data_IF_912592140035
#
_entry.id   IF_912592140035
#
_cell.length_a   1.000
_cell.length_b   1.000
_cell.length_c   1.000
_cell.angle_alpha   90.00
_cell.angle_beta   90.00
_cell.angle_gamma   90.00
#
_symmetry.space_group_name_H-M   'P 1'
#
loop_
_entity.id
_entity.type
_entity.pdbx_description
1 polymer ?
#
# COMPACT_ATOMS: atom_id res chain seq x y z
N UNK A 1 -6.68 6.51 -14.26
CA UNK A 1 -6.40 5.27 -14.59
C UNK A 1 -6.73 4.01 -13.35
N UNK A 2 -7.36 3.28 -13.65
CA UNK A 2 -7.46 1.92 -13.13
C UNK A 2 -5.86 1.41 -12.53
N UNK A 3 -5.24 1.49 -11.30
CA UNK A 3 -4.37 1.10 -10.86
C UNK A 3 -4.61 -0.62 -11.06
N UNK A 4 -3.56 -1.45 -11.42
CA UNK A 4 -3.25 -3.05 -11.30
C UNK A 4 -3.35 -3.24 -9.94
N UNK A 5 -3.66 -4.36 -9.66
CA UNK A 5 -4.12 -5.01 -8.38
C UNK A 5 -3.10 -5.89 -8.56
N UNK A 6 -1.95 -6.58 -7.32
CA UNK A 6 -0.86 -7.19 -6.95
C UNK A 6 -1.84 -8.19 -6.14
N UNK A 7 -1.55 -9.76 -6.26
CA UNK A 7 -1.71 -10.49 -5.00
C UNK A 7 -1.54 -10.32 -3.84
N UNK A 8 -0.17 -9.61 -3.74
CA UNK A 8 0.52 -9.54 -1.98
C UNK A 8 -0.02 -7.99 -2.13
N UNK A 9 -1.32 -7.56 -2.65
CA UNK A 9 -2.09 -6.10 -1.86
C UNK A 9 -3.08 -6.70 -0.72
N UNK A 10 -3.31 -5.78 0.22
CA UNK A 10 -3.78 -6.46 1.32
C UNK A 10 -5.74 -6.76 0.64
N UNK A 11 -6.09 -7.46 1.73
CA UNK A 11 -7.38 -7.34 1.62
C UNK A 11 -7.88 -6.41 2.32
N UNK A 12 -9.51 -6.27 1.89
CA UNK A 12 -10.07 -5.30 2.38
C UNK A 12 -10.03 -5.27 4.14
N UNK A 13 -10.44 -6.71 4.60
CA UNK A 13 -10.35 -7.26 5.59
C UNK A 13 -8.93 -6.99 6.83
N UNK A 14 -7.84 -6.76 6.12
CA UNK A 14 -6.49 -6.87 6.58
C UNK A 14 -6.25 -5.66 6.19
N UNK A 15 -6.50 -4.46 5.59
CA UNK A 15 -7.02 -2.94 5.53
C UNK A 15 -7.09 -2.56 6.83
N UNK A 16 -8.52 -2.97 7.14
CA UNK A 16 -9.36 -2.27 8.25
C UNK A 16 -8.85 -2.24 9.49
N UNK A 17 -8.04 -3.86 10.09
CA UNK A 17 -7.23 -3.71 11.32
C UNK A 17 -5.81 -2.86 10.33
N UNK A 18 -5.13 -2.40 9.57
CA UNK A 18 -3.82 -1.62 9.71
C UNK A 18 -4.42 -0.32 9.56
N UNK A 19 -5.43 0.03 9.00
CA UNK A 19 -5.55 1.47 8.56
C UNK A 19 -5.89 2.48 9.99
N UNK A 20 -6.44 2.09 11.56
CA UNK A 20 -6.21 2.84 12.70
C UNK A 20 -4.93 2.68 12.73
N UNK A 21 -3.82 2.01 12.94
CA UNK A 21 -2.50 1.85 13.38
C UNK A 21 -1.91 3.14 12.57
N UNK A 22 -1.84 3.43 11.60
CA UNK A 22 -1.61 4.40 10.33
C UNK A 22 -1.78 6.17 11.22
N UNK A 23 -0.95 6.95 11.65
CA UNK A 23 -1.09 8.23 12.16
C UNK A 23 -1.55 8.86 10.82
N UNK A 24 -2.39 9.78 11.79
CA UNK A 24 -3.21 11.37 10.65
C UNK A 24 -2.11 11.50 10.03
N UNK A 25 -2.23 12.07 9.38
CA UNK A 25 -0.93 13.36 8.47
C UNK A 25 -0.70 14.68 9.19
N UNK A 26 0.69 14.84 9.48
CA UNK A 26 1.02 15.91 10.64
C UNK A 26 0.53 17.32 9.95
N UNK A 27 0.26 17.91 11.13
CA UNK A 27 0.24 19.06 10.49
C UNK A 27 0.84 20.56 10.63
N UNK A 28 1.40 21.56 9.64
CA UNK A 28 2.35 22.53 9.33
C UNK A 28 3.74 21.66 8.31
N UNK A 29 3.33 21.11 7.97
CA UNK A 29 4.04 20.45 6.55
C UNK A 29 3.16 20.12 5.34
N UNK A 30 4.26 19.33 4.54
CA UNK A 30 3.35 19.24 3.53
C UNK A 30 2.61 18.40 3.12
N UNK A 31 1.25 18.73 2.58
CA UNK A 31 -0.16 18.08 3.11
C UNK A 31 0.81 16.65 2.42
N UNK A 32 -0.18 15.49 3.24
CA UNK A 32 -0.18 13.80 2.79
C UNK A 32 -1.45 13.55 1.88
N UNK A 33 -1.15 13.63 0.36
CA UNK A 33 -1.74 13.58 -0.81
C UNK A 33 -1.52 11.65 -1.20
N UNK A 34 -1.04 11.45 -0.46
CA UNK A 34 -1.05 9.63 -1.20
C UNK A 34 -1.60 8.86 -0.21
N UNK A 35 -2.45 7.85 -1.04
CA UNK A 35 -3.26 6.82 -0.57
C UNK A 35 -2.61 5.73 0.01
N UNK A 36 -2.31 5.99 1.72
CA UNK A 36 -1.83 5.09 2.52
C UNK A 36 -1.85 3.66 2.51
N UNK A 37 -3.50 3.21 1.53
CA UNK A 37 -3.64 1.45 1.41
C UNK A 37 -2.02 1.43 0.27
N UNK A 38 -1.98 2.10 -0.55
CA UNK A 38 -1.04 1.90 -1.75
C UNK A 38 0.21 2.03 -1.46
N UNK A 39 0.50 3.05 -0.55
CA UNK A 39 1.29 2.84 0.17
C UNK A 39 1.89 1.28 0.91
N UNK A 40 1.03 0.75 1.85
CA UNK A 40 0.98 -0.45 2.47
C UNK A 40 1.18 -1.84 1.02
N UNK A 41 -0.11 -1.63 0.11
CA UNK A 41 0.32 -2.77 -1.10
C UNK A 41 1.72 -2.67 -1.77
N UNK A 42 2.37 -1.49 -1.95
CA UNK A 42 3.82 -1.16 -2.64
C UNK A 42 4.64 -1.89 -1.81
N UNK A 43 4.57 -1.62 -0.02
CA UNK A 43 5.77 -2.11 1.06
C UNK A 43 5.41 -3.48 1.03
N UNK A 44 4.07 -4.54 0.98
CA UNK A 44 3.85 -5.66 0.87
C UNK A 44 4.48 -6.14 -0.30
N UNK A 45 4.56 -5.56 -1.40
CA UNK A 45 4.63 -5.80 -2.78
C UNK A 45 6.50 -6.24 -2.41
N UNK A 46 6.94 -5.49 -1.98
CA UNK A 46 8.67 -5.21 -2.03
C UNK A 46 8.78 -6.07 -1.26
N UNK A 47 8.35 -6.42 -0.16
CA UNK A 47 8.60 -7.70 1.07
C UNK A 47 8.49 -8.75 0.29
N UNK A 48 7.55 -8.87 -0.46
CA UNK A 48 6.92 -10.68 -0.75
C UNK A 48 7.62 -10.86 -2.68
N UNK A 49 8.46 -9.61 -3.04
CA UNK A 49 8.94 -9.72 -4.17
C UNK A 49 10.33 -9.76 -4.24
N UNK A 50 11.12 -9.06 -2.99
CA UNK A 50 12.27 -8.83 -3.45
C UNK A 50 12.39 -7.55 -4.45
N UNK A 51 11.63 -6.48 -4.92
CA UNK A 51 11.82 -5.56 -5.57
C UNK A 51 11.73 -5.72 -6.55
N UNK A 52 11.19 -6.85 -7.47
CA UNK A 52 10.71 -6.97 -8.99
C UNK A 52 10.41 -5.70 -10.05
N UNK A 53 10.72 -6.16 -10.98
CA UNK A 53 9.94 -5.15 -12.09
C UNK A 53 9.17 -5.30 -12.49
N UNK A 54 8.70 -6.48 -12.46
CA UNK A 54 6.85 -6.90 -12.40
C UNK A 54 6.69 -7.98 -11.80
N UNK A 55 5.61 -8.25 -11.18
CA UNK A 55 5.44 -9.51 -10.93
C UNK A 55 4.51 -10.13 -11.37
N UNK A 56 5.14 -11.47 -12.51
CA UNK A 56 4.44 -11.77 -13.55
C UNK A 56 3.26 -12.78 -12.35
N UNK A 57 1.96 -13.13 -12.91
CA UNK A 57 0.72 -13.66 -12.01
C UNK A 57 1.27 -15.26 -12.81
N UNK A 58 1.73 -16.42 -12.07
CA UNK A 58 2.10 -17.79 -12.82
C UNK A 58 0.70 -17.96 -12.91
#
# INVERSE_FOLDING_TARGET
MVRKSYPTDLTDIEWEILAPLIPPAKEGGHPRTTDMREICNAIYYHLKTGCQWNMQQA
#
